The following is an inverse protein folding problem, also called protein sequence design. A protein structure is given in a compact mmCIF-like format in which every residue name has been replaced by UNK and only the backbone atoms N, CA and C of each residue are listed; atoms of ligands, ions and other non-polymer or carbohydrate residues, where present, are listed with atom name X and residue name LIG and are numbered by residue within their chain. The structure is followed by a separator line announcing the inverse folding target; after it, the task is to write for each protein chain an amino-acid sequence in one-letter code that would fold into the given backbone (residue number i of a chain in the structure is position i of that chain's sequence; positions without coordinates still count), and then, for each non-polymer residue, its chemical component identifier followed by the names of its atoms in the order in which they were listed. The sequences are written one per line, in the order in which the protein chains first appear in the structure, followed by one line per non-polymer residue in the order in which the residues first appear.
data_IF_159484397116
#
_entry.id   IF_159484397116
#
_cell.length_a   1.000
_cell.length_b   1.000
_cell.length_c   1.000
_cell.angle_alpha   90.00
_cell.angle_beta   90.00
_cell.angle_gamma   90.00
#
_symmetry.space_group_name_H-M   'P 1'
#
loop_
_entity.id
_entity.type
_entity.pdbx_description
1 polymer ?
#
# COMPACT_ATOMS: atom_id res chain seq x y z
N UNK A 1 -8.20 4.57 -28.52
CA UNK A 1 -8.37 3.63 -27.72
C UNK A 1 -7.08 3.06 -26.91
N UNK A 2 -6.85 3.10 -26.46
CA UNK A 2 -5.49 2.32 -25.84
C UNK A 2 -5.34 1.02 -25.86
N UNK A 3 -4.61 0.33 -26.98
CA UNK A 3 -4.22 -1.27 -26.73
C UNK A 3 -4.32 -1.82 -25.59
N UNK A 4 -4.63 -2.97 -24.97
CA UNK A 4 -4.22 -3.30 -23.75
C UNK A 4 -2.48 -4.05 -23.62
N UNK A 5 -2.07 -3.69 -23.21
CA UNK A 5 -0.59 -3.85 -23.31
C UNK A 5 -0.41 -5.26 -22.37
N UNK A 6 0.43 -6.42 -23.20
CA UNK A 6 0.85 -7.31 -22.69
C UNK A 6 0.52 -8.44 -21.48
N UNK A 7 1.12 -6.65 -20.23
CA UNK A 7 1.03 -7.07 -18.92
C UNK A 7 -1.12 -7.39 -18.64
N UNK A 8 -1.30 -6.25 -19.02
CA UNK A 8 -2.87 -6.54 -18.38
C UNK A 8 -3.68 -7.58 -19.13
N UNK A 9 -3.31 -7.56 -21.07
CA UNK A 9 -3.99 -9.36 -20.91
C UNK A 9 -3.98 -10.12 -20.36
N UNK A 10 -2.49 -10.65 -19.66
CA UNK A 10 -2.30 -11.49 -19.28
C UNK A 10 -3.04 -11.68 -17.78
N UNK A 11 -3.33 -10.70 -17.01
CA UNK A 11 -4.31 -10.53 -15.77
C UNK A 11 -5.63 -10.83 -16.36
N UNK A 12 -6.53 -10.54 -17.94
CA UNK A 12 -7.47 -11.10 -18.15
C UNK A 12 -7.51 -12.62 -18.10
N UNK A 13 -6.40 -12.99 -18.91
CA UNK A 13 -6.15 -14.52 -19.16
C UNK A 13 -6.01 -14.87 -18.05
N UNK A 14 -5.75 -14.63 -16.41
CA UNK A 14 -5.39 -15.42 -15.16
C UNK A 14 -6.79 -15.34 -14.86
N UNK A 15 -7.69 -14.44 -14.61
CA UNK A 15 -8.84 -14.27 -14.10
C UNK A 15 -9.68 -15.14 -15.06
N UNK A 16 -9.70 -15.39 -16.20
CA UNK A 16 -10.67 -15.52 -16.48
C UNK A 16 -10.47 -17.11 -16.26
N UNK A 17 -8.88 -17.79 -15.86
CA UNK A 17 -9.15 -18.73 -15.87
C UNK A 17 -9.24 -19.97 -14.41
N UNK A 18 -8.90 -18.77 -13.37
CA UNK A 18 -9.40 -19.00 -12.40
C UNK A 18 -10.30 -17.99 -11.64
N UNK A 19 -11.60 -17.63 -11.67
CA UNK A 19 -11.83 -16.48 -11.02
C UNK A 19 -12.38 -16.32 -9.68
N UNK A 20 -11.74 -15.22 -9.50
CA UNK A 20 -12.30 -15.22 -7.99
C UNK A 20 -13.41 -14.48 -7.23
N UNK A 21 -13.72 -14.84 -5.92
CA UNK A 21 -14.87 -14.13 -5.53
C UNK A 21 -15.06 -12.90 -5.12
N UNK A 22 -15.31 -11.43 -5.57
CA UNK A 22 -15.27 -10.51 -5.73
C UNK A 22 -16.35 -9.82 -5.38
N UNK A 23 -16.21 -8.90 -4.11
CA UNK A 23 -16.80 -7.67 -3.70
C UNK A 23 -16.96 -6.51 -3.97
N UNK A 24 -18.16 -5.78 -4.91
CA UNK A 24 -18.23 -4.54 -5.18
C UNK A 24 -19.19 -3.30 -4.38
N UNK A 25 -18.57 -2.83 -3.32
CA UNK A 25 -19.05 -2.39 -2.16
C UNK A 25 -20.08 -1.31 -2.58
N UNK A 26 -19.56 -0.45 -4.05
CA UNK A 26 -20.45 0.56 -4.54
C UNK A 26 -21.69 0.24 -5.43
N UNK A 27 -22.41 -0.40 -4.75
CA UNK A 27 -23.78 -1.42 -5.61
C UNK A 27 -24.75 -0.09 -5.91
N UNK A 28 -25.11 0.16 -6.92
CA UNK A 28 -25.96 1.31 -7.43
C UNK A 28 -25.08 2.42 -8.21
N UNK A 29 -23.87 2.34 -7.66
CA UNK A 29 -23.58 3.53 -8.71
C UNK A 29 -23.10 2.60 -10.07
N UNK A 30 -23.44 3.57 -10.92
CA UNK A 30 -23.45 3.22 -12.84
C UNK A 30 -22.32 2.52 -13.02
N UNK A 31 -21.09 2.65 -12.75
CA UNK A 31 -19.40 2.25 -13.15
C UNK A 31 -19.46 1.40 -12.15
N UNK A 32 -19.53 0.93 -10.91
CA UNK A 32 -19.72 -0.16 -10.27
C UNK A 32 -20.44 -1.25 -11.03
N UNK A 33 -21.70 -1.11 -11.29
CA UNK A 33 -22.98 -1.80 -11.56
C UNK A 33 -22.57 -2.53 -13.46
N UNK A 34 -21.82 -1.24 -14.32
CA UNK A 34 -21.09 -1.50 -15.47
C UNK A 34 -20.40 -2.89 -14.97
N UNK A 35 -19.43 -2.61 -14.10
CA UNK A 35 -18.47 -3.05 -13.80
C UNK A 35 -18.48 -4.87 -13.51
N UNK A 36 -19.31 -4.86 -12.57
CA UNK A 36 -19.85 -6.25 -12.33
C UNK A 36 -20.60 -6.70 -12.99
N UNK A 37 -21.26 -6.39 -14.12
CA UNK A 37 -22.04 -7.13 -15.31
C UNK A 37 -20.57 -7.45 -16.33
N UNK A 38 -19.91 -6.47 -16.36
CA UNK A 38 -18.12 -7.10 -17.32
C UNK A 38 -17.74 -8.26 -16.89
N UNK A 39 -17.67 -8.06 -15.44
CA UNK A 39 -16.63 -9.53 -14.84
C UNK A 39 -17.60 -10.46 -14.92
N UNK A 40 -19.11 -10.58 -15.07
CA UNK A 40 -19.65 -11.55 -14.96
C UNK A 40 -19.43 -12.35 -16.53
N UNK A 41 -19.89 -11.21 -17.70
CA UNK A 41 -19.69 -11.70 -19.15
C UNK A 41 -18.83 -12.10 -19.64
N UNK A 42 -17.84 -11.38 -19.18
CA UNK A 42 -16.25 -11.87 -19.91
C UNK A 42 -15.64 -12.72 -18.59
N UNK A 43 -16.41 -13.77 -17.55
CA UNK A 43 -16.55 -14.44 -16.91
C UNK A 43 -14.89 -14.71 -15.74
N UNK A 44 -14.74 -13.04 -15.55
CA UNK A 44 -13.48 -13.02 -14.64
C UNK A 44 -13.71 -12.66 -13.55
N UNK A 45 -14.73 -12.55 -12.69
CA UNK A 45 -14.72 -13.10 -11.09
C UNK A 45 -16.10 -13.13 -10.94
N UNK A 46 -16.38 -13.79 -9.72
CA UNK A 46 -17.75 -14.32 -9.41
C UNK A 46 -17.98 -13.25 -8.52
N UNK A 47 -19.07 -12.28 -8.46
CA UNK A 47 -19.42 -11.32 -7.87
C UNK A 47 -20.62 -11.84 -6.49
N UNK A 48 -19.91 -10.96 -5.87
CA UNK A 48 -20.47 -11.48 -4.27
C UNK A 48 -21.34 -10.27 -3.55
N UNK A 49 -22.99 -10.11 -3.17
CA UNK A 49 -23.07 -9.10 -2.80
C UNK A 49 -22.77 -8.49 -1.40
N UNK A 50 -22.47 -7.07 -1.52
CA UNK A 50 -21.76 -6.34 -0.30
C UNK A 50 -22.97 -6.13 1.09
N UNK A 51 -23.26 -7.50 1.33
CA UNK A 51 -24.39 -7.84 2.09
C UNK A 51 -23.49 -9.15 3.41
N UNK A 52 -23.73 -8.78 4.39
CA UNK A 52 -23.50 -10.06 5.21
C UNK A 52 -24.70 -10.87 5.33
N UNK A 53 -24.55 -12.12 5.87
CA UNK A 53 -25.44 -12.70 6.33
C UNK A 53 -24.88 -13.77 7.69
N UNK A 54 -25.69 -12.86 8.80
CA UNK A 54 -25.70 -13.52 10.15
C UNK A 54 -25.70 -14.98 10.27
N UNK A 55 -26.50 -15.96 9.28
CA UNK A 55 -27.01 -17.34 9.49
C UNK A 55 -25.32 -17.88 8.97
N UNK A 56 -24.67 -17.33 8.29
CA UNK A 56 -23.17 -18.08 7.96
C UNK A 56 -22.39 -17.61 9.12
N UNK A 57 -22.15 -18.80 10.55
CA UNK A 57 -21.46 -18.86 11.30
C UNK A 57 -19.94 -18.61 10.92
N UNK A 58 -19.03 -18.90 9.55
CA UNK A 58 -17.89 -18.42 9.02
C UNK A 58 -17.95 -16.47 9.40
N UNK A 59 -18.90 -15.91 9.33
CA UNK A 59 -19.28 -14.54 9.60
C UNK A 59 -19.12 -13.84 10.93
N UNK A 60 -19.16 -15.10 11.64
CA UNK A 60 -19.71 -14.27 13.21
C UNK A 60 -18.33 -13.71 13.92
N UNK A 61 -17.44 -13.86 13.62
CA UNK A 61 -15.89 -13.30 14.01
C UNK A 61 -15.25 -11.99 13.35
N UNK A 62 -15.70 -12.04 12.12
CA UNK A 62 -15.86 -10.91 11.30
C UNK A 62 -16.83 -9.78 11.42
N UNK A 63 -17.96 -10.31 11.90
CA UNK A 63 -18.89 -9.19 12.33
C UNK A 63 -19.04 -8.43 13.64
N UNK A 64 -18.50 -9.35 14.65
CA UNK A 64 -18.34 -8.70 16.18
C UNK A 64 -17.14 -8.04 15.90
N UNK A 65 -16.10 -8.38 15.21
CA UNK A 65 -15.13 -7.23 15.02
C UNK A 65 -15.27 -6.26 14.51
N UNK A 66 -16.19 -5.80 13.45
CA UNK A 66 -16.57 -4.78 12.90
C UNK A 66 -17.64 -3.89 13.68
N UNK A 67 -18.62 -4.62 14.84
CA UNK A 67 -19.15 -4.21 15.70
C UNK A 67 -18.05 -3.43 16.66
N UNK A 68 -16.98 -4.09 17.66
CA UNK A 68 -15.92 -3.43 18.44
C UNK A 68 -15.27 -2.63 18.21
N UNK A 69 -15.16 -2.45 16.24
CA UNK A 69 -14.54 -1.41 16.15
C UNK A 69 -15.74 0.04 16.01
N UNK A 70 -17.11 -0.36 16.11
CA UNK A 70 -17.63 1.06 15.98
C UNK A 70 -18.29 1.28 14.54
N UNK A 71 -18.28 0.08 13.74
CA UNK A 71 -18.73 0.38 12.32
C UNK A 71 -19.80 -0.92 11.72
N UNK A 72 -20.85 -0.43 11.09
CA UNK A 72 -21.88 -0.94 11.06
C UNK A 72 -21.77 -1.49 10.20
N UNK A 73 -21.96 -3.28 10.28
CA UNK A 73 -21.96 -4.78 9.50
C UNK A 73 -22.68 -4.13 8.34
N UNK A 74 -23.48 -3.62 8.26
CA UNK A 74 -25.15 -3.45 7.12
C UNK A 74 -24.24 -2.08 6.23
N UNK A 75 -23.27 -1.37 6.62
CA UNK A 75 -22.66 -0.52 5.55
C UNK A 75 -22.18 -1.11 4.78
N UNK A 76 -22.33 -1.39 3.15
CA UNK A 76 -21.74 -2.12 2.16
C UNK A 76 -19.94 -2.55 2.13
N UNK A 77 -19.26 -1.05 2.48
CA UNK A 77 -17.92 -0.91 2.61
C UNK A 77 -17.55 -1.83 3.61
N UNK A 78 -18.18 -2.04 4.83
CA UNK A 78 -17.61 -2.51 6.35
C UNK A 78 -18.01 -4.20 5.70
N UNK A 79 -19.57 -4.44 5.23
CA UNK A 79 -19.93 -5.90 5.06
C UNK A 79 -18.68 -6.68 4.06
N UNK A 80 -18.39 -5.62 2.67
CA UNK A 80 -17.12 -6.05 1.70
C UNK A 80 -16.12 -6.28 2.39
N UNK A 81 -15.69 -5.99 3.78
CA UNK A 81 -14.57 -6.34 4.53
C UNK A 81 -14.63 -7.53 5.45
N UNK A 82 -15.71 -7.43 5.98
CA UNK A 82 -16.48 -8.91 6.48
C UNK A 82 -16.57 -10.17 6.04
N UNK A 83 -17.18 -9.74 4.65
CA UNK A 83 -16.82 -11.24 3.71
C UNK A 83 -15.86 -11.40 3.25
N UNK A 84 -14.58 -10.78 3.28
CA UNK A 84 -12.75 -10.97 2.44
C UNK A 84 -12.62 -11.21 3.59
N UNK A 85 -12.72 -10.96 5.33
CA UNK A 85 -12.34 -11.54 6.56
C UNK A 85 -12.70 -13.23 7.22
N UNK A 86 -14.35 -13.21 6.48
CA UNK A 86 -14.70 -14.37 6.49
C UNK A 86 -14.28 -15.57 6.05
N UNK A 87 -13.33 -15.11 4.41
CA UNK A 87 -13.44 -16.08 3.47
C UNK A 87 -14.58 -16.36 2.49
N UNK A 88 -15.56 -15.98 2.71
CA UNK A 88 -17.06 -15.59 1.62
C UNK A 88 -16.54 -14.87 0.29
N UNK A 89 -15.61 -14.06 0.75
CA UNK A 89 -15.25 -13.54 -0.96
C UNK A 89 -13.72 -13.69 -0.74
N UNK A 90 -13.05 -12.94 -1.88
CA UNK A 90 -11.21 -13.48 -1.96
C UNK A 90 -10.54 -11.73 -1.93
N UNK A 91 -11.30 -10.68 -2.72
CA UNK A 91 -11.51 -9.46 -2.89
C UNK A 91 -12.22 -8.98 -2.83
N UNK A 92 -12.22 -7.53 -2.43
CA UNK A 92 -13.28 -6.53 -2.29
C UNK A 92 -12.71 -5.12 -2.78
N UNK A 93 -13.27 -4.52 -3.75
CA UNK A 93 -13.40 -3.11 -4.42
C UNK A 93 -14.54 -2.03 -3.85
N UNK A 94 -14.18 -0.77 -3.65
CA UNK A 94 -14.80 0.06 -3.13
C UNK A 94 -13.74 1.54 -3.31
N UNK A 95 -14.72 2.79 -2.88
CA UNK A 95 -14.31 3.88 -3.83
C UNK A 95 -15.14 4.56 -4.17
N UNK A 96 -15.97 4.26 -5.25
CA UNK A 96 -16.38 5.20 -6.50
C UNK A 96 -17.33 5.64 -6.04
N UNK A 97 -17.92 5.99 -4.87
CA UNK A 97 -19.18 6.79 -4.13
C UNK A 97 -18.60 7.05 -2.22
N UNK A 98 -17.64 6.40 -2.15
CA UNK A 98 -16.70 6.60 -0.64
C UNK A 98 -15.88 7.34 -0.37
N UNK A 99 -14.88 8.03 0.30
CA UNK A 99 -14.03 8.83 0.66
C UNK A 99 -12.88 7.51 0.77
N UNK A 100 -11.87 7.44 0.39
CA UNK A 100 -10.39 6.70 0.28
C UNK A 100 -10.05 6.45 2.12
N UNK A 101 -10.41 7.68 2.99
CA UNK A 101 -10.32 7.09 4.01
C UNK A 101 -11.32 5.94 4.88
N UNK A 102 -12.56 6.10 4.44
CA UNK A 102 -13.73 5.17 4.80
C UNK A 102 -13.07 3.65 4.53
N UNK A 103 -12.54 3.28 3.12
CA UNK A 103 -12.50 2.16 2.77
C UNK A 103 -11.57 1.69 3.58
N UNK A 104 -10.47 2.47 3.64
CA UNK A 104 -9.06 2.15 4.63
C UNK A 104 -9.15 1.59 5.33
N UNK A 105 -10.21 3.15 6.44
CA UNK A 105 -10.30 2.12 8.32
C UNK A 105 -11.26 0.71 7.75
N UNK A 106 -12.32 0.85 7.19
CA UNK A 106 -12.92 -0.49 7.51
C UNK A 106 -12.13 -1.89 7.27
N UNK A 107 -11.28 -1.51 5.66
CA UNK A 107 -10.46 -2.74 5.87
C UNK A 107 -9.08 -2.96 6.68
N UNK A 108 -8.93 -1.66 7.50
CA UNK A 108 -7.69 -2.03 8.94
C UNK A 108 -8.26 -2.42 9.92
N UNK A 109 -9.42 -2.24 10.02
CA UNK A 109 -10.52 -2.43 11.56
C UNK A 109 -10.86 -3.79 11.00
N UNK A 110 -11.64 -4.17 10.22
CA UNK A 110 -11.79 -5.53 10.17
C UNK A 110 -11.41 -6.32 9.61
N UNK A 111 -10.33 -6.62 8.29
CA UNK A 111 -9.49 -7.43 7.97
C UNK A 111 -8.38 -7.44 8.83
N UNK A 112 -7.69 -6.16 9.37
CA UNK A 112 -6.15 -6.31 9.66
C UNK A 112 -5.30 -6.01 8.88
N UNK A 113 -3.86 -6.09 9.22
CA UNK A 113 -3.23 -6.43 8.41
C UNK A 113 -2.20 -7.37 8.59
N UNK A 114 -1.35 -7.65 7.46
CA UNK A 114 -0.57 -8.98 7.25
C UNK A 114 0.63 -9.31 8.19
N UNK A 115 0.83 -10.72 8.35
CA UNK A 115 1.63 -10.47 9.80
C UNK A 115 3.22 -9.99 8.99
N UNK A 116 3.26 -8.99 9.50
CA UNK A 116 4.78 -8.05 9.64
C UNK A 116 5.19 -7.14 8.99
N UNK A 117 3.71 -6.45 8.21
CA UNK A 117 3.47 -5.39 8.10
C UNK A 117 3.29 -4.41 8.99
N UNK A 118 3.61 -3.37 8.76
CA UNK A 118 3.45 -2.65 9.83
C UNK A 118 3.19 -1.24 9.83
N UNK A 119 2.74 -1.22 8.33
CA UNK A 119 1.85 0.05 7.97
C UNK A 119 1.18 -0.56 6.58
N UNK A 120 0.35 0.38 6.43
CA UNK A 120 -0.62 -0.01 4.89
C UNK A 120 -0.13 1.21 3.57
N UNK A 121 0.40 0.39 2.70
CA UNK A 121 0.70 1.49 1.82
C UNK A 121 -0.04 1.25 0.59
N UNK A 122 0.02 2.58 -0.07
CA UNK A 122 -0.44 2.52 -1.74
C UNK A 122 0.79 1.79 -2.38
N UNK A 123 0.46 1.59 -3.67
CA UNK A 123 1.37 1.81 -5.10
C UNK A 123 0.38 2.05 -6.05
N UNK A 124 1.39 2.56 -7.42
CA UNK A 124 0.68 2.81 -8.99
C UNK A 124 1.11 1.44 -9.62
N UNK A 125 1.35 0.72 -10.23
CA UNK A 125 1.72 0.34 -11.03
C UNK A 125 1.11 1.58 -12.84
N UNK A 126 2.53 1.57 -13.07
CA UNK A 126 2.46 2.64 -14.37
C UNK A 126 3.31 1.74 -15.55
N UNK A 127 2.73 0.99 -17.13
CA UNK A 127 3.38 0.87 -17.97
C UNK A 127 3.59 1.93 -19.05
N UNK A 128 4.65 2.00 -18.81
CA UNK A 128 5.29 3.54 -19.74
C UNK A 128 5.13 3.16 -21.09
N UNK A 129 5.15 4.17 -22.05
CA UNK A 129 4.80 3.67 -23.77
C UNK A 129 5.30 2.70 -24.61
N UNK A 130 7.13 2.64 -23.66
CA UNK A 130 7.69 1.55 -24.22
C UNK A 130 6.87 -0.07 -23.71
N UNK A 131 6.40 0.12 -23.30
CA UNK A 131 5.79 -1.53 -22.35
C UNK A 131 6.81 -1.59 -21.13
N UNK A 132 7.83 -0.60 -20.67
CA UNK A 132 8.29 -1.51 -19.13
C UNK A 132 7.30 -1.10 -18.36
N UNK A 133 6.83 -1.80 -17.13
CA UNK A 133 6.47 -1.47 -16.06
C UNK A 133 6.98 -1.61 -15.01
N UNK A 134 6.45 -0.33 -14.40
CA UNK A 134 7.09 0.50 -12.96
C UNK A 134 6.22 0.29 -12.11
N UNK A 135 6.36 0.09 -10.93
CA UNK A 135 5.76 0.51 -9.93
C UNK A 135 6.23 1.51 -9.05
N UNK A 136 5.46 2.67 -8.40
CA UNK A 136 5.78 3.43 -7.80
C UNK A 136 4.91 3.33 -6.02
N UNK A 137 6.01 3.82 -5.05
CA UNK A 137 5.58 3.06 -3.85
C UNK A 137 4.70 4.02 -3.04
N UNK A 138 3.44 3.74 -2.36
CA UNK A 138 3.03 4.61 -1.58
C UNK A 138 3.07 6.15 -2.35
N UNK A 139 1.76 6.92 -2.48
CA UNK A 139 1.44 7.85 -3.23
C UNK A 139 -0.14 8.70 -2.94
N UNK A 140 -0.57 7.79 -1.61
CA UNK A 140 -1.80 8.00 -1.32
C UNK A 140 -1.96 7.95 0.29
N UNK A 141 -0.99 7.03 0.95
CA UNK A 141 -1.39 6.82 2.63
C UNK A 141 -0.68 7.52 3.51
N UNK A 142 0.52 7.07 3.48
CA UNK A 142 1.55 7.57 4.51
C UNK A 142 2.28 8.78 4.03
N UNK A 143 1.68 9.91 4.80
CA UNK A 143 2.13 11.18 4.16
C UNK A 143 3.79 11.47 4.39
N UNK A 144 3.94 11.24 5.54
CA UNK A 144 5.65 11.57 5.95
C UNK A 144 6.28 10.16 6.54
N UNK A 145 6.70 8.75 5.90
CA UNK A 145 7.15 7.76 6.16
C UNK A 145 8.60 8.05 6.91
N UNK A 146 8.87 7.14 7.65
CA UNK A 146 10.15 7.53 8.46
C UNK A 146 11.20 5.99 8.14
N UNK A 147 12.61 6.27 8.50
CA UNK A 147 12.85 5.00 7.82
C UNK A 147 12.70 4.12 7.70
N UNK A 148 12.00 3.04 8.91
CA UNK A 148 11.36 1.91 9.03
C UNK A 148 10.27 1.42 8.16
N UNK A 149 9.29 2.84 7.85
CA UNK A 149 8.09 2.60 6.95
C UNK A 149 8.61 2.65 5.86
N UNK A 150 9.63 3.61 5.17
CA UNK A 150 9.63 3.66 3.50
C UNK A 150 10.41 2.37 3.43
N UNK A 151 11.50 1.55 3.93
CA UNK A 151 11.56 0.14 4.22
C UNK A 151 10.55 -1.01 3.65
N UNK A 152 9.57 -0.74 4.44
CA UNK A 152 8.53 -1.87 4.86
C UNK A 152 7.67 -1.25 3.13
N UNK A 153 6.88 -0.21 3.02
CA UNK A 153 7.02 0.77 1.69
C UNK A 153 6.84 -0.10 0.60
N UNK A 154 8.93 0.15 0.64
CA UNK A 154 9.34 -0.21 -0.45
C UNK A 154 9.32 -1.98 -0.88
N UNK A 155 9.35 -2.80 0.25
CA UNK A 155 9.21 -4.30 0.76
C UNK A 155 8.12 -4.88 0.18
N UNK A 156 6.89 -3.88 0.12
CA UNK A 156 5.51 -4.45 0.30
C UNK A 156 5.11 -3.97 -1.25
N UNK A 157 5.66 -2.97 -2.32
CA UNK A 157 5.60 -2.35 -3.64
C UNK A 157 6.43 -3.28 -4.29
N UNK A 158 7.58 -3.79 -3.89
CA UNK A 158 8.38 -4.77 -4.51
C UNK A 158 7.73 -6.07 -5.04
N UNK A 159 7.22 -6.59 -3.65
CA UNK A 159 6.81 -7.62 -3.97
C UNK A 159 5.40 -7.83 -4.76
N UNK A 160 4.36 -6.85 -4.55
CA UNK A 160 3.50 -6.01 -5.58
C UNK A 160 3.71 -6.26 -6.72
N UNK A 161 4.64 -5.51 -7.24
CA UNK A 161 5.28 -5.62 -8.67
C UNK A 161 5.62 -7.12 -9.08
N UNK A 162 6.20 -7.85 -8.09
CA UNK A 162 6.38 -9.06 -8.48
C UNK A 162 5.29 -10.28 -9.15
N UNK A 163 4.17 -10.21 -8.27
CA UNK A 163 3.01 -10.73 -8.08
C UNK A 163 2.49 -9.95 -9.31
N UNK A 164 2.30 -8.96 -9.68
CA UNK A 164 1.43 -8.43 -11.06
C UNK A 164 2.09 -8.18 -12.11
N UNK A 165 3.28 -8.05 -12.34
CA UNK A 165 4.22 -8.35 -13.62
C UNK A 165 4.75 -9.59 -13.89
N UNK A 166 5.33 -10.35 -13.06
CA UNK A 166 5.79 -11.61 -12.51
C UNK A 166 6.96 -11.69 -13.42
N UNK A 167 7.80 -9.75 -13.03
CA UNK A 167 9.58 -10.01 -13.14
C UNK A 167 10.02 -9.44 -11.82
N UNK A 168 11.48 -9.88 -11.65
CA UNK A 168 12.32 -9.67 -10.27
C UNK A 168 12.87 -8.23 -10.12
N UNK A 169 11.64 -7.35 -9.24
CA UNK A 169 11.59 -6.12 -8.63
C UNK A 169 13.69 -5.57 -8.52
N UNK A 170 13.59 -3.76 -9.05
CA UNK A 170 14.93 -3.35 -8.62
C UNK A 170 14.16 -2.63 -7.95
N UNK A 171 14.46 -2.04 -6.45
CA UNK A 171 14.08 -1.36 -5.45
C UNK A 171 14.83 0.26 -6.28
N UNK A 172 14.69 1.21 -5.90
CA UNK A 172 15.34 2.84 -6.31
C UNK A 172 14.65 3.71 -5.11
N UNK A 173 15.06 4.22 -4.30
CA UNK A 173 14.79 5.10 -2.90
C UNK A 173 15.30 6.69 -3.71
N UNK A 174 13.74 7.32 -4.21
CA UNK A 174 13.97 9.00 -4.38
C UNK A 174 14.35 9.59 -3.19
N UNK A 175 15.65 10.24 -2.94
CA UNK A 175 15.53 11.29 -1.95
C UNK A 175 16.31 12.77 -2.87
N UNK A 176 15.42 13.65 -1.70
CA UNK A 176 16.02 15.18 -2.72
C UNK A 176 17.28 15.93 -1.35
N UNK A 177 18.14 15.83 -1.66
CA UNK A 177 19.76 16.57 -1.31
C UNK A 177 19.32 18.23 -1.37
N UNK A 178 18.95 19.26 0.06
CA UNK A 178 19.66 20.30 -0.65
C UNK A 178 21.60 20.48 -0.25
N UNK A 179 22.24 20.88 -0.51
CA UNK A 179 23.58 21.11 -0.32
C UNK A 179 23.66 21.89 0.81
N UNK A 180 22.82 22.67 1.32
CA UNK A 180 23.67 23.51 2.24
C UNK A 180 23.07 22.68 4.03
N UNK A 181 21.90 21.57 4.07
CA UNK A 181 22.03 20.99 5.08
C UNK A 181 22.49 19.83 5.10
N UNK A 182 23.98 19.29 4.48
CA UNK A 182 24.89 18.37 5.09
C UNK A 182 25.49 18.63 6.20
N UNK A 183 24.88 18.21 7.41
CA UNK A 183 25.31 18.11 8.37
C UNK A 183 26.78 16.70 8.67
N UNK A 184 27.79 17.68 8.57
CA UNK A 184 29.05 17.34 8.79
C UNK A 184 29.27 16.44 9.98
N UNK A 185 29.85 15.55 10.10
CA UNK A 185 29.86 14.65 11.83
C UNK A 185 30.70 16.16 12.82
N UNK A 186 31.30 17.20 12.42
CA UNK A 186 31.87 17.94 13.13
C UNK A 186 30.87 18.81 13.62
N UNK A 187 29.64 18.94 13.01
CA UNK A 187 28.21 19.78 12.97
C UNK A 187 27.81 19.65 14.80
N UNK A 188 27.95 18.38 15.26
CA UNK A 188 27.49 17.98 16.07
C UNK A 188 28.57 18.03 17.40
N UNK A 189 29.58 19.12 17.43
CA UNK A 189 29.96 19.42 18.35
C UNK A 189 29.35 21.07 18.69
N UNK A 190 28.04 20.90 19.51
CA UNK A 190 28.20 22.49 19.92
C UNK A 190 28.26 22.92 21.44
N UNK A 191 28.24 24.04 21.77
CA UNK A 191 29.15 24.32 22.98
C UNK A 191 29.48 23.76 24.40
N UNK A 192 30.51 23.12 24.59
CA UNK A 192 30.42 22.40 25.57
C UNK A 192 31.99 22.55 25.61
N UNK A 193 32.86 23.87 26.36
CA UNK A 193 33.76 24.21 26.59
C UNK A 193 34.74 23.37 27.61
N UNK A 194 35.77 22.60 27.36
CA UNK A 194 36.61 22.06 28.32
C UNK A 194 38.17 22.46 27.53
N UNK A 195 39.35 23.26 27.92
CA UNK A 195 40.45 24.23 27.63
C UNK A 195 41.43 22.65 26.89
N UNK A 196 41.84 23.33 26.11
CA UNK A 196 42.92 22.68 25.83
C UNK A 196 44.39 23.95 26.03
N UNK A 197 45.25 23.46 26.94
CA UNK A 197 46.52 23.97 27.65
C UNK A 197 47.64 23.76 26.00
N UNK A 198 47.45 24.88 25.67
CA UNK A 198 48.72 25.22 25.02
C UNK A 198 49.78 25.17 25.53
N UNK A 199 50.86 24.07 25.34
CA UNK A 199 52.06 24.37 25.76
C UNK A 199 53.16 24.80 24.48
N UNK A 200 53.58 26.16 24.57
CA UNK A 200 54.85 26.54 23.61
C UNK A 200 55.39 25.95 23.06
N UNK A 201 56.35 25.55 21.99
CA UNK A 201 57.30 25.16 20.77
C UNK A 201 58.28 25.75 21.14
N UNK A 202 59.22 25.74 21.83
CA UNK A 202 60.44 26.26 21.77
C UNK A 202 61.24 26.34 20.97
N UNK A 203 61.88 27.44 19.96
CA UNK A 203 62.60 27.44 18.56
C UNK A 203 64.12 27.12 19.19
N UNK A 204 64.99 26.46 18.32
CA UNK A 204 66.11 26.81 18.56
C UNK A 204 66.97 27.51 18.34
N UNK A 205 67.48 28.46 18.99
CA UNK A 205 68.51 29.56 18.39
C UNK A 205 69.69 29.66 17.42
N UNK A 206 70.33 30.25 16.86
CA UNK A 206 71.29 31.02 15.97
C UNK A 206 72.76 30.65 17.15
N UNK A 207 73.82 29.60 16.49
CA UNK A 207 74.62 30.47 16.99
C UNK A 207 75.97 30.25 15.60
N UNK A 208 76.13 31.49 15.09
CA UNK A 208 77.56 32.15 15.18
C UNK A 208 78.17 31.49 14.23
#
# INVERSE_FOLDING_TARGET
MIRPTPIVAGWYAQAAADPARVVLADAGDPRADEATARLVNEGLAVPVPPTVDPADARQDEAIARAIEAGLDPDDPVVAAAVLVRSGVADAAVAGATRPTADVVRAGLRVIGMASGADVVSSCFLLVLPDGRPLAYGDCGVVPDPDAAQLASIASATAATFAALVNEEPRVASVVVFNPGECRTPEDRQGPGGYGTGRRPVARPGRRR
#
